data_IF_959086209117
#
_entry.id   IF_959086209117
#
_cell.length_a   1.000
_cell.length_b   1.000
_cell.length_c   1.000
_cell.angle_alpha   90.00
_cell.angle_beta   90.00
_cell.angle_gamma   90.00
#
_symmetry.space_group_name_H-M   'P 1'
#
loop_
_entity.id
_entity.type
_entity.pdbx_description
1 polymer ?
#
# COMPACT_ATOMS: atom_id res chain seq x y z
N UNK A 1 20.40 -29.44 5.32
CA UNK A 1 18.43 -29.06 4.41
C UNK A 1 17.90 -27.45 4.46
N UNK A 2 18.81 -26.73 4.03
CA UNK A 2 18.00 -25.22 4.81
C UNK A 2 16.87 -25.14 3.47
N UNK A 3 15.83 -24.37 3.81
CA UNK A 3 14.57 -24.17 3.86
C UNK A 3 14.27 -23.02 2.88
N UNK A 4 14.19 -23.11 1.37
CA UNK A 4 14.42 -22.13 0.52
C UNK A 4 13.28 -21.37 1.00
N UNK A 5 13.22 -19.76 0.93
CA UNK A 5 13.20 -18.51 0.97
C UNK A 5 12.52 -18.52 0.18
N UNK A 6 10.88 -18.48 -0.01
CA UNK A 6 10.23 -18.14 -0.97
C UNK A 6 10.25 -16.63 -1.33
N UNK A 7 10.56 -16.16 -2.54
CA UNK A 7 10.69 -14.73 -2.78
C UNK A 7 8.99 -14.18 -3.00
N UNK A 8 9.37 -13.35 -1.86
CA UNK A 8 7.88 -12.30 -2.10
C UNK A 8 7.51 -11.80 -3.24
N UNK A 9 6.68 -12.21 -4.07
CA UNK A 9 6.14 -11.77 -5.42
C UNK A 9 5.06 -10.75 -5.21
N UNK A 10 5.83 -9.17 -5.97
CA UNK A 10 4.95 -8.32 -5.74
C UNK A 10 3.31 -8.29 -6.00
N UNK A 11 2.55 -7.89 -4.99
CA UNK A 11 1.05 -8.13 -5.33
C UNK A 11 0.14 -7.01 -5.78
N UNK A 12 -0.21 -7.17 -6.67
CA UNK A 12 -1.72 -6.06 -7.13
C UNK A 12 -3.21 -6.57 -6.70
N UNK A 13 -3.42 -5.53 -5.35
CA UNK A 13 -4.91 -5.88 -5.01
C UNK A 13 -6.19 -5.37 -5.63
N UNK A 14 -7.00 -5.89 -6.27
CA UNK A 14 -7.91 -4.76 -6.59
C UNK A 14 -9.48 -5.00 -6.04
N UNK A 15 -9.99 -3.61 -5.94
CA UNK A 15 -11.42 -3.80 -4.91
C UNK A 15 -12.43 -3.23 -6.21
N UNK A 16 -13.52 -3.86 -6.18
CA UNK A 16 -15.02 -3.78 -6.52
C UNK A 16 -15.62 -2.29 -6.25
N UNK A 17 -16.14 -2.18 -7.68
CA UNK A 17 -17.10 -1.26 -7.57
C UNK A 17 -18.35 -1.38 -6.83
N UNK A 18 -18.53 -1.17 -5.99
CA UNK A 18 -19.81 -0.64 -5.39
C UNK A 18 -20.47 -1.15 -3.75
N UNK A 19 -19.43 -1.14 -3.14
CA UNK A 19 -19.52 -1.63 -1.38
C UNK A 19 -19.02 -0.69 -0.69
N UNK A 20 -20.45 -0.15 0.39
CA UNK A 20 -19.63 0.28 1.43
C UNK A 20 -18.57 -0.48 2.36
N UNK A 21 -17.50 0.01 2.16
CA UNK A 21 -16.23 -0.46 3.01
C UNK A 21 -16.15 -0.76 4.60
N UNK A 22 -17.61 0.03 4.72
CA UNK A 22 -16.83 0.31 6.45
C UNK A 22 -17.85 -0.88 7.41
N UNK A 23 -17.72 -1.88 6.63
CA UNK A 23 -18.71 -2.84 7.71
C UNK A 23 -17.90 -4.35 7.40
N UNK A 24 -16.40 -4.45 7.85
CA UNK A 24 -15.48 -5.27 7.57
C UNK A 24 -15.00 -5.19 9.39
N UNK A 25 -15.99 -6.00 10.18
CA UNK A 25 -15.43 -6.28 11.25
C UNK A 25 -14.28 -7.45 11.29
N UNK A 26 -13.16 -6.48 11.64
CA UNK A 26 -12.24 -7.09 12.29
C UNK A 26 -11.85 -7.81 13.84
N UNK A 27 -11.93 -9.07 13.93
CA UNK A 27 -11.41 -9.36 15.13
C UNK A 27 -10.53 -9.07 16.17
N UNK A 28 -11.12 -8.29 16.95
CA UNK A 28 -10.16 -7.84 17.90
C UNK A 28 -9.52 -8.84 19.04
N UNK A 29 -8.06 -8.77 18.46
CA UNK A 29 -6.99 -9.38 19.69
C UNK A 29 -6.43 -8.08 20.22
N UNK A 30 -6.79 -8.49 21.48
CA UNK A 30 -5.84 -7.13 22.42
C UNK A 30 -4.36 -6.79 22.62
N UNK A 31 -4.20 -5.19 22.96
CA UNK A 31 -3.02 -5.15 22.15
C UNK A 31 -1.93 -5.58 23.69
N UNK A 32 -0.86 -5.96 23.39
CA UNK A 32 0.16 -6.22 24.19
C UNK A 32 0.74 -4.99 24.38
N UNK A 33 1.08 -4.99 25.72
CA UNK A 33 2.52 -3.81 26.63
C UNK A 33 3.48 -3.51 25.48
N UNK A 34 3.46 -2.05 25.17
CA UNK A 34 4.95 -1.74 24.21
C UNK A 34 6.09 -1.25 25.58
N UNK A 35 6.45 -2.20 25.27
CA UNK A 35 8.18 -1.97 25.66
C UNK A 35 9.23 -1.24 25.22
N UNK A 36 9.88 -0.03 25.47
CA UNK A 36 10.96 0.57 25.07
C UNK A 36 12.06 0.05 24.65
N UNK A 37 12.53 -0.34 23.34
CA UNK A 37 13.49 -1.18 23.31
C UNK A 37 13.95 -0.71 21.93
N UNK A 38 14.87 0.49 21.92
CA UNK A 38 15.44 1.55 21.12
C UNK A 38 16.62 0.58 20.16
N UNK A 39 16.00 -0.27 18.85
CA UNK A 39 17.23 -0.85 18.95
C UNK A 39 17.77 -0.35 17.18
N UNK A 40 18.59 0.31 16.98
CA UNK A 40 19.01 0.59 15.70
C UNK A 40 19.49 -0.55 15.10
N UNK A 41 18.62 -0.98 13.91
CA UNK A 41 18.93 -1.84 13.18
C UNK A 41 18.87 -1.08 11.44
N UNK A 42 20.33 -1.42 11.56
CA UNK A 42 20.74 -0.62 9.95
C UNK A 42 20.24 -2.17 9.18
N UNK A 43 18.69 -1.86 8.54
CA UNK A 43 18.31 -3.35 7.83
C UNK A 43 18.67 -2.71 6.39
N UNK A 44 19.55 -3.26 5.57
CA UNK A 44 19.54 -3.41 4.28
C UNK A 44 18.21 -3.39 3.42
N UNK A 45 18.10 -2.14 2.34
CA UNK A 45 17.00 -2.32 1.48
C UNK A 45 16.14 -3.85 1.39
N UNK A 46 16.11 -4.67 1.32
CA UNK A 46 15.76 -6.06 1.11
C UNK A 46 14.56 -6.51 1.53
N UNK A 47 14.27 -5.51 2.59
CA UNK A 47 12.83 -5.76 3.65
C UNK A 47 12.14 -4.88 3.69
N UNK A 48 12.18 -4.10 2.82
CA UNK A 48 11.02 -2.68 2.81
C UNK A 48 9.85 -3.09 1.48
N UNK A 49 8.68 -2.71 2.18
CA UNK A 49 7.61 -2.87 1.23
C UNK A 49 7.08 -1.49 0.73
N UNK A 50 6.70 -0.87 -0.40
CA UNK A 50 6.03 0.28 -1.06
C UNK A 50 4.28 -0.66 -0.97
N UNK A 51 3.50 -0.01 -0.56
CA UNK A 51 1.96 0.06 -0.79
C UNK A 51 1.49 1.28 -1.60
N UNK A 52 1.16 0.85 -2.60
CA UNK A 52 0.70 2.32 -3.30
C UNK A 52 -0.84 2.32 -3.79
N UNK A 53 -1.72 3.15 -3.03
CA UNK A 53 -2.82 3.22 -3.43
C UNK A 53 -3.15 3.98 -5.06
N UNK A 54 -3.51 3.78 -5.91
CA UNK A 54 -3.95 4.69 -7.09
C UNK A 54 -5.32 4.98 -6.24
N UNK A 55 -5.28 6.53 -7.28
CA UNK A 55 -7.11 7.16 -7.14
C UNK A 55 -6.44 8.78 -7.94
N UNK A 56 -7.43 9.40 -7.76
CA UNK A 56 -7.31 10.76 -8.03
C UNK A 56 -7.35 11.88 -6.95
N UNK A 57 -6.40 13.06 -6.79
CA UNK A 57 -6.28 13.59 -6.32
C UNK A 57 -7.58 14.96 -6.15
N UNK A 58 -8.33 14.81 -7.08
CA UNK A 58 -9.16 16.28 -7.26
C UNK A 58 -10.90 15.94 -6.24
N UNK A 59 -10.39 16.53 -5.76
CA UNK A 59 -12.59 16.47 -4.37
C UNK A 59 -13.16 15.49 -5.08
N UNK A 60 -13.66 15.96 -6.25
CA UNK A 60 -14.60 15.55 -6.87
C UNK A 60 -14.73 13.51 -7.25
N UNK A 61 -13.49 12.88 -6.59
CA UNK A 61 -13.10 11.74 -6.80
C UNK A 61 -13.52 11.32 -5.18
N UNK A 62 -13.33 11.69 -4.36
CA UNK A 62 -13.46 11.46 -3.20
C UNK A 62 -14.62 10.77 -2.76
N UNK A 63 -14.71 9.34 -1.73
CA UNK A 63 -15.46 8.35 -1.84
C UNK A 63 -16.09 7.74 -2.96
N UNK A 64 -15.45 8.41 -3.91
CA UNK A 64 -15.75 7.41 -5.07
C UNK A 64 -15.15 5.86 -5.22
N UNK A 65 -15.39 5.15 -6.14
CA UNK A 65 -15.04 3.60 -6.42
C UNK A 65 -13.71 4.14 -6.80
N UNK A 66 -13.33 5.29 -7.85
CA UNK A 66 -12.32 5.57 -8.55
C UNK A 66 -11.11 6.03 -7.17
N UNK A 67 -11.32 5.86 -6.08
CA UNK A 67 -10.62 6.55 -5.15
C UNK A 67 -10.18 5.31 -4.14
N UNK A 68 -10.29 4.03 -4.46
CA UNK A 68 -10.79 3.05 -3.26
C UNK A 68 -9.11 2.45 -2.89
N UNK A 69 -8.09 2.82 -4.13
CA UNK A 69 -6.74 2.97 -3.74
C UNK A 69 -6.93 3.63 -2.45
N UNK A 70 -6.50 4.83 -2.65
CA UNK A 70 -6.63 6.07 -1.38
C UNK A 70 -6.98 5.91 -0.36
N UNK A 71 -8.28 5.40 -0.10
CA UNK A 71 -9.02 4.56 1.08
C UNK A 71 -8.33 3.55 1.79
N UNK A 72 -7.93 2.80 0.57
CA UNK A 72 -7.35 1.51 1.51
C UNK A 72 -5.93 2.44 2.20
N UNK A 73 -5.24 2.83 1.74
CA UNK A 73 -4.09 3.45 2.16
C UNK A 73 -4.41 4.23 3.47
N UNK A 74 -5.44 5.08 3.47
CA UNK A 74 -5.77 6.02 4.83
C UNK A 74 -6.52 5.09 5.91
N UNK A 75 -7.10 4.10 5.43
CA UNK A 75 -7.11 3.11 6.50
C UNK A 75 -6.15 2.02 6.96
N UNK A 76 -5.29 1.46 6.04
CA UNK A 76 -3.72 1.34 6.29
C UNK A 76 -3.10 2.02 7.09
N UNK A 77 -3.06 3.69 7.12
CA UNK A 77 -2.05 4.45 7.78
C UNK A 77 -3.09 4.26 9.20
N UNK A 78 -4.18 4.69 8.96
CA UNK A 78 -4.96 4.62 10.41
C UNK A 78 -4.65 3.77 11.66
N UNK A 79 -4.91 2.48 11.09
CA UNK A 79 -4.45 0.92 11.56
C UNK A 79 -2.64 0.48 12.29
N UNK A 80 -2.08 1.07 11.41
CA UNK A 80 -0.93 1.10 11.88
C UNK A 80 0.01 2.48 12.46
N UNK A 81 -1.00 3.49 13.01
CA UNK A 81 -0.54 4.83 12.94
C UNK A 81 0.84 5.69 12.35
N UNK A 82 0.29 5.09 10.98
CA UNK A 82 1.59 6.07 9.80
C UNK A 82 0.90 7.42 9.67
N UNK A 83 1.73 8.25 9.68
CA UNK A 83 1.00 9.69 8.96
C UNK A 83 1.35 9.65 7.75
N UNK A 84 0.55 9.50 6.47
CA UNK A 84 0.46 9.67 5.42
C UNK A 84 0.61 11.19 4.68
N UNK A 85 1.18 11.83 4.96
CA UNK A 85 1.11 13.63 4.82
C UNK A 85 2.50 14.14 4.15
N UNK A 86 3.51 13.48 3.95
CA UNK A 86 4.56 14.23 3.39
C UNK A 86 4.72 13.98 1.74
N UNK A 87 4.42 15.09 1.51
CA UNK A 87 4.24 15.35 -0.07
C UNK A 87 5.66 14.94 -0.76
N UNK A 88 6.20 14.39 -1.14
CA UNK A 88 7.39 14.03 -2.42
C UNK A 88 7.37 13.19 -3.36
N UNK A 89 8.38 13.06 -4.16
CA UNK A 89 8.00 11.80 -5.41
C UNK A 89 6.71 12.09 -6.29
N UNK A 90 5.96 13.71 -6.10
CA UNK A 90 4.32 13.57 -6.92
C UNK A 90 3.75 13.03 -6.25
N UNK A 91 3.90 12.37 -5.08
CA UNK A 91 2.75 11.63 -3.97
C UNK A 91 3.03 12.21 -2.59
N UNK A 92 1.69 11.73 -1.77
CA UNK A 92 1.79 12.00 -0.47
C UNK A 92 2.51 9.90 0.26
N UNK A 93 3.10 10.63 0.96
CA UNK A 93 4.01 9.48 1.10
C UNK A 93 3.98 9.28 2.96
N UNK A 94 3.88 7.95 3.33
CA UNK A 94 4.18 7.80 4.67
C UNK A 94 5.16 6.48 4.81
N UNK A 95 5.67 6.68 6.27
CA UNK A 95 6.83 5.26 6.62
C UNK A 95 7.01 4.69 8.32
N UNK A 96 6.43 3.77 8.00
CA UNK A 96 6.78 2.66 9.37
C UNK A 96 7.09 1.70 9.36
N UNK A 97 6.09 1.38 10.55
CA UNK A 97 6.28 -0.64 10.42
C UNK A 97 5.35 -1.46 10.54
N UNK A 98 4.64 -2.55 9.71
CA UNK A 98 3.74 -3.21 9.92
C UNK A 98 4.50 -4.67 10.38
N UNK A 99 4.12 -5.31 11.55
CA UNK A 99 4.76 -6.14 11.80
C UNK A 99 6.10 -6.55 11.76
N UNK A 100 6.69 -5.63 12.23
CA UNK A 100 8.32 -5.68 11.84
C UNK A 100 8.67 -5.27 10.59
N UNK A 101 7.87 -5.23 9.97
CA UNK A 101 8.37 -4.92 7.93
C UNK A 101 8.25 -3.16 8.04
N UNK A 102 9.37 -2.62 7.18
CA UNK A 102 9.23 -1.97 6.81
C UNK A 102 8.34 -1.16 5.83
N UNK A 103 7.70 -0.31 6.01
CA UNK A 103 6.73 -0.40 4.90
C UNK A 103 6.62 1.28 4.18
N UNK A 104 6.53 1.64 3.30
CA UNK A 104 6.24 2.74 2.66
C UNK A 104 5.01 2.63 2.08
N UNK A 105 3.67 3.88 2.88
CA UNK A 105 2.55 4.06 2.05
C UNK A 105 2.80 5.20 1.15
N UNK A 106 1.82 4.80 0.08
CA UNK A 106 2.35 5.88 -1.41
C UNK A 106 0.57 6.33 -2.14
N UNK A 107 0.34 7.20 -1.46
CA UNK A 107 -0.78 8.20 -2.60
C UNK A 107 -0.33 8.90 -3.62
N UNK A 108 -0.48 8.14 -5.06
CA UNK A 108 0.44 9.38 -6.14
C UNK A 108 -0.83 10.65 -5.98
N UNK A 109 -0.05 11.50 -6.54
CA UNK A 109 -1.05 12.73 -6.46
C UNK A 109 -0.91 13.33 -7.81
N UNK A 110 -0.20 12.33 -8.98
CA UNK A 110 -0.18 12.16 -10.31
C UNK A 110 -1.96 11.82 -10.81
N UNK A 111 -2.51 12.28 -12.03
CA UNK A 111 -3.34 11.44 -12.64
C UNK A 111 -3.21 9.84 -13.07
N UNK A 112 -4.41 9.30 -12.42
CA UNK A 112 -4.49 7.87 -12.87
C UNK A 112 -3.35 7.26 -14.11
N UNK A 113 -3.51 7.79 -14.91
CA UNK A 113 -2.91 7.18 -16.03
C UNK A 113 -1.15 7.66 -15.81
N UNK A 114 -1.06 8.45 -15.05
CA UNK A 114 0.56 9.02 -14.40
C UNK A 114 1.09 8.37 -13.41
N UNK A 115 0.07 7.60 -12.79
CA UNK A 115 0.87 6.76 -11.63
C UNK A 115 2.16 6.33 -11.41
N UNK A 116 2.06 5.68 -12.63
CA UNK A 116 3.69 5.17 -12.46
C UNK A 116 4.89 5.66 -12.12
N UNK A 117 5.25 7.32 -12.47
CA UNK A 117 6.14 7.86 -12.34
C UNK A 117 6.01 8.47 -11.28
N UNK A 118 5.17 8.58 -10.11
CA UNK A 118 5.42 8.50 -8.70
C UNK A 118 5.90 7.66 -8.27
N UNK A 119 5.31 6.33 -8.53
CA UNK A 119 5.42 5.23 -8.42
C UNK A 119 7.15 4.89 -7.91
N UNK A 120 7.15 4.89 -9.51
CA UNK A 120 9.16 4.65 -10.19
C UNK A 120 10.03 5.87 -9.03
N UNK A 121 9.82 6.96 -9.30
CA UNK A 121 10.51 7.97 -8.55
C UNK A 121 10.15 7.14 -7.22
N UNK A 122 9.48 6.71 -6.32
CA UNK A 122 9.59 6.42 -4.56
C UNK A 122 10.19 5.17 -4.99
N UNK A 123 10.39 3.75 -6.07
CA UNK A 123 11.18 2.39 -5.44
C UNK A 123 12.74 3.09 -6.08
N UNK A 124 12.97 3.92 -7.25
CA UNK A 124 14.57 4.86 -7.56
C UNK A 124 14.58 5.36 -5.95
N UNK A 125 14.42 5.91 -5.60
CA UNK A 125 14.82 6.83 -3.91
C UNK A 125 14.99 5.81 -3.11
N UNK A 126 14.13 4.79 -2.57
CA UNK A 126 13.95 4.02 -1.51
C UNK A 126 14.62 2.04 -2.00
N UNK A 127 15.49 2.54 -3.58
CA UNK A 127 16.12 1.08 -3.92
C UNK A 127 15.45 0.22 -3.95
N UNK A 128 13.93 0.18 -4.22
CA UNK A 128 13.11 -0.86 -3.42
C UNK A 128 12.99 -1.33 -5.29
N UNK A 129 13.36 -3.12 -5.05
CA UNK A 129 12.84 -3.96 -6.39
C UNK A 129 11.47 -3.77 -6.19
N UNK A 130 10.89 -3.34 -7.52
CA UNK A 130 9.38 -3.20 -7.50
C UNK A 130 8.43 -4.18 -8.37
N UNK A 131 9.59 -5.43 -8.57
CA UNK A 131 9.30 -6.58 -8.98
C UNK A 131 8.75 -7.80 -7.60
N UNK A 132 9.46 -7.11 -6.31
CA UNK A 132 8.97 -8.28 -5.60
C UNK A 132 8.17 -7.75 -4.30
N UNK A 133 8.46 -6.43 -3.84
CA UNK A 133 8.52 -5.73 -3.01
C UNK A 133 7.72 -4.62 -3.17
N UNK A 134 6.90 -4.05 -3.89
CA UNK A 134 5.68 -3.30 -4.59
C UNK A 134 4.46 -3.93 -4.63
N UNK A 135 3.27 -3.32 -3.88
CA UNK A 135 1.93 -4.15 -3.78
C UNK A 135 1.14 -2.51 -4.26
N UNK A 136 0.59 -2.84 -5.61
CA UNK A 136 -0.41 -1.80 -6.01
C UNK A 136 -2.01 -2.09 -5.51
N UNK A 137 -2.53 -1.03 -5.32
CA UNK A 137 -4.00 -1.12 -4.84
C UNK A 137 -4.79 -0.29 -6.16
N UNK A 138 -6.16 -0.90 -6.72
CA UNK A 138 -6.55 -0.30 -7.28
C UNK A 138 -8.13 -0.71 -7.55
N UNK A 139 -8.86 -0.04 -8.37
CA UNK A 139 -9.93 -0.40 -8.75
C UNK A 139 -9.93 -1.49 -10.02
N UNK A 140 -10.85 -2.07 -10.27
CA UNK A 140 -11.05 -2.93 -11.36
C UNK A 140 -12.44 -3.33 -11.61
N UNK A 141 -13.04 -2.42 -13.05
CA UNK A 141 -14.37 -2.39 -13.15
C UNK A 141 -14.84 -4.05 -13.58
N UNK A 142 -14.12 -4.69 -14.43
CA UNK A 142 -14.65 -6.16 -14.58
C UNK A 142 -14.66 -7.46 -13.13
N UNK A 143 -14.51 -6.93 -12.05
CA UNK A 143 -15.27 -7.49 -11.13
C UNK A 143 -16.29 -7.07 -10.56
N UNK A 144 -17.38 -8.30 -10.09
CA UNK A 144 -18.22 -7.83 -9.14
C UNK A 144 -17.97 -7.56 -8.10
N UNK A 145 -19.12 -6.68 -7.02
CA UNK A 145 -18.62 -5.65 -5.84
C UNK A 145 -18.48 -7.02 -5.14
N UNK A 146 -17.35 -6.96 -4.08
CA UNK A 146 -17.12 -7.77 -2.92
C UNK A 146 -16.07 -8.67 -3.76
N UNK A 147 -15.96 -8.45 -4.73
CA UNK A 147 -15.05 -9.54 -5.13
C UNK A 147 -13.42 -9.04 -5.02
N UNK A 148 -12.34 -9.16 -4.49
CA UNK A 148 -10.80 -9.21 -4.35
C UNK A 148 -9.91 -9.39 -5.19
N UNK A 149 -9.22 -9.13 -6.20
CA UNK A 149 -8.63 -10.01 -6.68
C UNK A 149 -6.80 -9.92 -6.55
N UNK A 150 -5.94 -10.64 -6.78
CA UNK A 150 -4.35 -10.86 -5.91
C UNK A 150 -3.78 -11.47 -7.15
N UNK A 151 -3.03 -10.64 -8.09
CA UNK A 151 -2.17 -10.87 -9.30
C UNK A 151 -0.34 -10.78 -8.72
N UNK A 152 0.11 -11.64 -8.96
CA UNK A 152 1.65 -11.23 -8.90
C UNK A 152 2.49 -10.30 -10.19
N UNK A 153 1.38 -10.79 -11.34
CA UNK A 153 1.32 -9.76 -12.30
C UNK A 153 0.90 -9.38 -13.10
N UNK A 154 0.64 -8.01 -14.04
CA UNK A 154 -0.84 -7.57 -14.39
C UNK A 154 -0.09 -6.90 -16.20
N UNK A 155 -1.10 -7.14 -16.75
CA UNK A 155 -0.62 -6.25 -17.79
C UNK A 155 -1.98 -4.81 -18.06
N UNK A 156 -1.87 -3.82 -18.34
CA UNK A 156 -2.78 -2.91 -18.36
C UNK A 156 -3.82 -3.06 -19.71
#
# INVERSE_FOLDING_TARGET
>A
MSPQMERAAGYILTCPSGGNCANMKAQQTAPAKAEKGRQKQEGNGQNMYVIAGLGNPKKEYDNTRHNIGFSVIDMLADKTGISVNTAKHKGLLGAGYLNGQKIILVKPLTYMNLSGECIREVLDYYKVDGSTNLIVIHDDISLEPGIIRVRKKGSA
#
